data_IF_482430344726
#
_entry.id   IF_482430344726
#
_cell.length_a   1.000
_cell.length_b   1.000
_cell.length_c   1.000
_cell.angle_alpha   90.00
_cell.angle_beta   90.00
_cell.angle_gamma   90.00
#
_symmetry.space_group_name_H-M   'P 1'
#
loop_
_entity.id
_entity.type
_entity.pdbx_description
1 polymer ?
#
# COMPACT_ATOMS: atom_id res chain seq x y z
N UNK A 1 -1.26 17.49 -4.36
CA UNK A 1 -2.32 17.50 -5.37
C UNK A 1 -3.51 17.51 -4.72
N UNK A 2 -4.84 18.21 -5.54
CA UNK A 2 -6.11 18.74 -5.56
C UNK A 2 -7.13 18.43 -7.00
N UNK A 3 -8.07 17.90 -7.05
CA UNK A 3 -8.98 17.50 -7.73
C UNK A 3 -9.31 18.87 -8.58
N UNK A 4 -9.92 18.45 -9.80
CA UNK A 4 -10.32 20.20 -10.67
C UNK A 4 -11.47 20.59 -9.66
N UNK A 5 -11.58 21.86 -10.50
CA UNK A 5 -12.82 22.30 -9.71
C UNK A 5 -12.42 23.14 -7.68
N UNK A 6 -11.24 22.70 -7.30
CA UNK A 6 -11.52 22.80 -5.95
C UNK A 6 -11.14 23.90 -6.29
N UNK A 7 -11.34 24.91 -5.18
CA UNK A 7 -10.68 26.29 -4.51
C UNK A 7 -10.19 26.63 -4.03
N UNK A 8 -8.96 27.43 -4.15
CA UNK A 8 -7.32 27.25 -3.29
C UNK A 8 -7.52 29.10 -2.98
N UNK A 9 -8.78 29.79 -3.03
CA UNK A 9 -8.72 31.01 -2.49
C UNK A 9 -8.93 31.32 -0.69
N UNK A 10 -7.44 32.08 -0.03
CA UNK A 10 -7.50 31.87 1.01
C UNK A 10 -6.74 31.23 1.85
N UNK A 11 -6.22 29.91 0.83
CA UNK A 11 -5.08 28.58 1.03
C UNK A 11 -3.68 29.84 0.98
N UNK A 12 -3.45 29.63 2.42
CA UNK A 12 -1.68 30.18 2.04
C UNK A 12 -0.48 28.81 1.80
N UNK A 13 0.16 28.65 0.94
CA UNK A 13 1.12 27.62 0.28
C UNK A 13 2.39 28.71 0.41
N UNK A 14 3.16 27.44 0.63
CA UNK A 14 4.90 27.61 0.73
C UNK A 14 4.99 28.43 -0.84
N UNK A 15 6.16 29.26 -1.25
CA UNK A 15 6.79 29.22 -2.19
C UNK A 15 7.38 28.34 -3.33
N UNK A 16 7.78 27.11 -2.57
CA UNK A 16 8.47 25.81 -3.07
C UNK A 16 7.52 24.76 -3.35
N UNK A 17 6.35 24.84 -2.89
CA UNK A 17 5.14 23.90 -3.20
C UNK A 17 4.22 23.82 -4.53
N UNK A 18 4.59 23.00 -5.49
CA UNK A 18 4.33 22.15 -7.00
C UNK A 18 2.61 21.83 -6.27
N UNK A 19 1.16 22.94 -7.20
CA UNK A 19 0.25 22.23 -7.01
C UNK A 19 0.05 21.65 -7.90
N UNK A 20 -0.74 20.42 -8.02
CA UNK A 20 -0.82 19.20 -9.36
C UNK A 20 -2.81 19.20 -9.41
N UNK A 21 -3.08 19.54 -10.31
CA UNK A 21 -4.58 19.22 -10.72
C UNK A 21 -4.99 17.89 -11.04
N UNK A 22 -5.98 17.53 -10.66
CA UNK A 22 -6.26 15.89 -11.57
C UNK A 22 -7.68 15.69 -11.35
N UNK A 23 -8.07 15.39 -12.30
CA UNK A 23 -9.37 14.73 -12.28
C UNK A 23 -9.82 13.53 -11.23
N UNK A 24 -8.68 12.53 -11.17
CA UNK A 24 -9.44 11.92 -9.85
C UNK A 24 -8.37 12.03 -9.22
N UNK A 25 -8.24 12.69 -7.67
CA UNK A 25 -6.72 12.98 -6.73
C UNK A 25 -6.57 11.22 -6.23
N UNK A 26 -7.37 10.48 -5.95
CA UNK A 26 -7.46 9.04 -5.52
C UNK A 26 -6.54 7.90 -6.47
N UNK A 27 -6.95 8.11 -7.87
CA UNK A 27 -6.23 7.79 -8.92
C UNK A 27 -5.04 8.12 -8.76
N UNK A 28 -4.96 9.48 -9.40
CA UNK A 28 -3.44 10.52 -9.45
C UNK A 28 -2.71 10.10 -8.17
N UNK A 29 -2.82 9.65 -6.82
CA UNK A 29 -2.56 9.63 -5.54
C UNK A 29 -1.31 8.09 -5.99
N UNK A 30 -2.37 7.13 -6.71
CA UNK A 30 -1.94 5.83 -6.34
C UNK A 30 -0.89 5.37 -7.59
N UNK A 31 -0.92 6.34 -8.73
CA UNK A 31 0.14 6.24 -9.48
C UNK A 31 1.10 7.42 -9.31
N UNK A 32 0.68 8.05 -8.74
CA UNK A 32 2.71 8.86 -8.05
C UNK A 32 2.98 7.98 -7.16
N UNK A 33 2.55 7.28 -6.46
CA UNK A 33 3.18 6.54 -5.44
C UNK A 33 3.78 5.57 -5.76
N UNK A 34 3.19 4.72 -6.63
CA UNK A 34 3.20 4.01 -7.96
C UNK A 34 5.04 4.29 -8.23
N UNK A 35 5.02 5.16 -9.09
CA UNK A 35 6.06 5.78 -9.51
C UNK A 35 7.49 6.56 -8.55
N UNK A 36 6.87 6.74 -7.13
CA UNK A 36 7.98 7.56 -6.37
C UNK A 36 8.27 6.10 -5.61
N UNK A 37 7.53 5.11 -5.65
CA UNK A 37 8.70 3.90 -4.92
C UNK A 37 9.34 2.77 -5.85
N UNK A 38 9.14 3.41 -7.45
CA UNK A 38 9.63 2.40 -8.42
C UNK A 38 8.86 1.41 -9.07
N UNK A 39 7.62 1.03 -8.87
CA UNK A 39 6.68 0.59 -9.40
C UNK A 39 6.77 -1.19 -8.53
N UNK A 40 6.97 -0.96 -6.88
CA UNK A 40 7.76 -2.42 -6.12
C UNK A 40 6.49 -3.49 -6.87
N UNK A 41 5.61 -3.69 -6.53
CA UNK A 41 4.34 -4.24 -6.81
C UNK A 41 4.68 -5.14 -7.87
N UNK A 42 5.59 -4.56 -9.14
CA UNK A 42 5.70 -5.71 -10.40
C UNK A 42 7.36 -6.46 -9.89
N UNK A 43 7.72 -6.15 -8.93
CA UNK A 43 8.86 -6.87 -8.20
C UNK A 43 8.44 -8.41 -7.71
N UNK A 44 7.37 -7.93 -7.17
CA UNK A 44 6.74 -8.59 -5.91
C UNK A 44 5.57 -10.22 -6.59
N UNK A 45 5.77 -11.23 -6.49
CA UNK A 45 4.39 -12.05 -6.61
C UNK A 45 3.25 -11.73 -5.73
N UNK A 46 2.01 -10.97 -6.16
CA UNK A 46 1.17 -10.94 -5.09
C UNK A 46 -0.15 -11.70 -5.61
N UNK A 47 -0.67 -12.08 -4.08
CA UNK A 47 -1.73 -13.13 -4.02
C UNK A 47 -2.49 -12.00 -3.25
N UNK A 48 -3.92 -11.68 -3.48
CA UNK A 48 -4.87 -10.72 -3.20
C UNK A 48 -5.97 -12.14 -2.84
N UNK A 49 -6.48 -12.00 -1.78
CA UNK A 49 -7.49 -12.85 -1.10
C UNK A 49 -8.77 -11.70 -0.61
N UNK A 50 -10.09 -12.09 -1.27
CA UNK A 50 -11.38 -11.22 -1.01
C UNK A 50 -12.71 -12.16 -0.66
N UNK A 51 -12.89 -11.58 0.21
CA UNK A 51 -14.50 -12.40 0.34
C UNK A 51 -15.13 -11.60 2.04
N UNK A 52 -16.40 -12.28 2.19
CA UNK A 52 -16.87 -11.43 3.11
C UNK A 52 -16.05 -12.25 4.57
N UNK A 53 -15.60 -13.33 4.65
CA UNK A 53 -15.48 -14.35 5.72
C UNK A 53 -14.33 -14.90 5.42
N UNK A 54 -13.45 -15.33 6.44
CA UNK A 54 -12.43 -16.17 6.13
C UNK A 54 -11.08 -15.92 5.38
N UNK A 55 -11.02 -14.51 5.10
CA UNK A 55 -9.90 -13.82 4.24
C UNK A 55 -8.55 -13.62 5.37
N UNK A 56 -8.62 -13.48 6.72
CA UNK A 56 -7.68 -13.41 7.59
C UNK A 56 -7.05 -15.04 7.52
N UNK A 57 -7.49 -15.68 7.75
CA UNK A 57 -7.06 -17.47 8.22
C UNK A 57 -6.50 -17.82 7.27
N UNK A 58 -7.43 -17.65 5.69
CA UNK A 58 -6.57 -17.56 4.30
C UNK A 58 -5.06 -17.23 4.46
N UNK A 59 -5.35 -16.21 4.92
CA UNK A 59 -3.63 -15.03 4.12
C UNK A 59 -2.97 -15.66 5.52
N UNK A 60 -2.96 -16.06 6.45
CA UNK A 60 -2.33 -16.48 7.23
C UNK A 60 -1.62 -17.79 6.74
N UNK A 61 -2.48 -18.92 6.32
CA UNK A 61 -2.40 -20.24 6.02
C UNK A 61 -1.48 -19.86 4.79
N UNK A 62 -1.72 -19.25 3.61
CA UNK A 62 -0.85 -19.07 2.95
C UNK A 62 0.52 -18.42 3.37
N UNK A 63 0.38 -17.59 3.85
CA UNK A 63 1.87 -17.02 4.93
C UNK A 63 2.64 -18.34 5.19
N UNK A 64 2.08 -19.17 6.04
CA UNK A 64 2.74 -20.21 6.75
C UNK A 64 3.23 -21.01 5.68
N UNK A 65 2.30 -21.38 4.63
CA UNK A 65 3.04 -22.69 4.04
C UNK A 65 4.26 -22.07 3.00
N UNK A 66 3.91 -20.51 2.91
CA UNK A 66 5.10 -19.94 1.41
C UNK A 66 6.45 -20.18 2.72
N UNK A 67 5.82 -19.76 4.07
CA UNK A 67 7.76 -19.68 4.49
C UNK A 67 8.28 -20.89 5.17
N UNK A 68 7.06 -21.92 5.04
CA UNK A 68 8.03 -23.61 5.24
C UNK A 68 8.60 -23.58 3.73
N UNK A 69 8.22 -23.13 2.89
CA UNK A 69 8.49 -23.27 1.64
C UNK A 69 9.92 -22.79 1.41
N UNK A 70 10.33 -22.29 2.60
CA UNK A 70 12.03 -21.32 2.20
C UNK A 70 11.11 -19.52 1.24
N UNK A 71 10.15 -19.40 1.18
CA UNK A 71 9.83 -18.44 0.50
C UNK A 71 9.76 -16.95 1.53
N UNK A 72 10.45 -15.92 1.46
CA UNK A 72 10.33 -14.44 2.58
C UNK A 72 8.38 -13.98 1.67
N UNK A 73 8.13 -13.74 2.72
CA UNK A 73 6.72 -13.62 2.40
C UNK A 73 6.30 -12.24 3.34
N UNK A 74 5.41 -11.23 2.54
CA UNK A 74 4.51 -9.84 3.26
C UNK A 74 3.23 -10.38 3.19
N UNK A 75 2.68 -10.10 4.53
CA UNK A 75 1.31 -10.11 4.94
C UNK A 75 0.66 -8.60 5.11
N UNK A 76 -0.72 -8.27 3.85
CA UNK A 76 -1.39 -7.15 4.32
C UNK A 76 -2.37 -7.57 4.92
N UNK A 77 -3.16 -7.35 6.05
CA UNK A 77 -4.06 -7.66 6.60
C UNK A 77 -4.87 -7.38 7.79
N UNK A 78 -6.01 -7.58 7.48
CA UNK A 78 -6.91 -7.00 8.97
C UNK A 78 -6.54 -6.39 10.58
N UNK A 79 -5.42 -7.69 10.31
CA UNK A 79 -5.09 -7.51 12.47
C UNK A 79 -3.67 -6.80 12.23
N UNK A 80 -2.77 -7.20 11.33
CA UNK A 80 -1.35 -6.65 11.35
C UNK A 80 -0.87 -6.86 9.92
N UNK A 81 0.33 -5.88 9.53
CA UNK A 81 1.04 -6.07 8.36
C UNK A 81 2.68 -6.77 8.88
N UNK A 82 3.20 -7.60 8.25
CA UNK A 82 4.10 -8.92 8.19
C UNK A 82 5.23 -8.69 6.99
N UNK A 83 6.09 -8.61 7.88
CA UNK A 83 7.09 -8.57 6.28
C UNK A 83 8.44 -9.40 6.74
N UNK A 84 8.81 -11.03 6.10
CA UNK A 84 9.82 -11.59 6.54
C UNK A 84 9.51 -12.08 7.39
N UNK A 85 8.37 -12.48 8.15
CA UNK A 85 8.39 -12.97 8.98
C UNK A 85 8.50 -12.19 10.74
N UNK A 86 8.46 -10.87 10.61
CA UNK A 86 8.60 -9.71 11.33
C UNK A 86 7.34 -8.50 11.36
N UNK A 87 6.74 -8.76 12.46
CA UNK A 87 5.28 -8.00 12.80
C UNK A 87 5.86 -6.51 12.45
N UNK A 88 5.54 -5.76 11.32
CA UNK A 88 5.48 -4.31 11.48
C UNK A 88 5.17 -3.30 12.35
N UNK A 89 3.91 -3.74 12.01
CA UNK A 89 2.58 -3.06 12.56
C UNK A 89 1.19 -3.93 12.71
N UNK A 90 -0.12 -3.13 13.69
CA UNK A 90 -1.14 -3.40 13.73
C UNK A 90 -1.42 -2.56 13.19
N UNK A 91 -2.71 -3.21 12.23
CA UNK A 91 -3.21 -2.86 11.19
C UNK A 91 -4.86 -1.85 11.39
N UNK A 92 -4.87 -0.52 11.17
CA UNK A 92 -6.31 0.16 11.56
C UNK A 92 -7.14 -0.23 10.48
N UNK A 93 -6.91 -0.76 9.17
CA UNK A 93 -8.08 -1.59 8.47
C UNK A 93 -7.06 -2.50 7.43
N UNK A 94 -8.23 -3.26 7.08
CA UNK A 94 -7.66 -4.50 5.81
C UNK A 94 -6.75 -3.96 4.49
N UNK A 95 -7.31 -3.07 4.36
CA UNK A 95 -6.32 -2.90 3.45
C UNK A 95 -5.91 -0.99 3.51
N UNK A 96 -4.34 -0.97 3.26
CA UNK A 96 -3.92 0.32 3.79
C UNK A 96 -4.44 1.49 2.49
N UNK A 97 -4.51 2.89 2.60
CA UNK A 97 -4.51 3.63 1.44
C UNK A 97 -2.96 3.35 0.30
N UNK A 98 -3.73 3.82 -0.78
CA UNK A 98 -2.45 3.87 -1.98
C UNK A 98 -0.99 4.23 -1.43
N UNK A 99 -0.82 5.52 -0.64
CA UNK A 99 0.59 5.55 -0.55
C UNK A 99 1.54 4.54 0.56
N UNK A 100 0.56 4.50 1.93
CA UNK A 100 1.19 3.68 2.25
C UNK A 100 1.26 1.82 1.73
N UNK A 101 0.52 1.55 0.81
CA UNK A 101 0.47 0.53 0.58
C UNK A 101 1.84 0.34 -0.78
N UNK A 102 2.01 0.90 -1.52
CA UNK A 102 3.30 1.25 -2.13
C UNK A 102 4.61 1.29 -1.17
N UNK A 103 4.54 1.99 -0.30
CA UNK A 103 5.83 1.96 0.73
C UNK A 103 5.94 0.55 1.08
N UNK A 104 4.93 -0.02 1.02
CA UNK A 104 4.72 -1.61 2.52
C UNK A 104 5.45 -2.36 1.38
N UNK A 105 5.22 -2.47 -0.20
CA UNK A 105 5.60 -2.75 -1.43
C UNK A 105 7.13 -2.71 -1.36
N UNK A 106 7.37 -1.76 -0.99
CA UNK A 106 8.73 -1.01 -1.21
C UNK A 106 9.77 -1.63 -0.62
N UNK A 107 9.26 -1.98 0.77
CA UNK A 107 10.29 -2.23 2.30
C UNK A 107 9.95 -3.56 1.77
N UNK A 108 9.05 -4.70 1.29
CA UNK A 108 9.13 -5.99 1.24
C UNK A 108 10.15 -6.61 -0.22
N UNK A 109 10.14 -5.60 -1.19
CA UNK A 109 11.26 -5.63 -2.01
C UNK A 109 12.75 -5.61 -1.73
N UNK A 110 12.81 -4.63 -0.56
CA UNK A 110 13.83 -4.59 0.06
C UNK A 110 14.40 -5.53 0.84
N UNK A 111 13.67 -6.59 1.28
CA UNK A 111 13.75 -7.66 2.37
C UNK A 111 14.35 -8.71 1.68
#
# INVERSE_FOLDING_TARGET
>A
MIEEGCNLKGVKLPEDVAIIMAKNTREALAISAANFYGNPSAKLKLIGVTGTKGKTTTTYMIKEILEKAGKKVGLIGTIATYINGKKIKDSDRTTPESLELQQLFSQMVEQ
#
